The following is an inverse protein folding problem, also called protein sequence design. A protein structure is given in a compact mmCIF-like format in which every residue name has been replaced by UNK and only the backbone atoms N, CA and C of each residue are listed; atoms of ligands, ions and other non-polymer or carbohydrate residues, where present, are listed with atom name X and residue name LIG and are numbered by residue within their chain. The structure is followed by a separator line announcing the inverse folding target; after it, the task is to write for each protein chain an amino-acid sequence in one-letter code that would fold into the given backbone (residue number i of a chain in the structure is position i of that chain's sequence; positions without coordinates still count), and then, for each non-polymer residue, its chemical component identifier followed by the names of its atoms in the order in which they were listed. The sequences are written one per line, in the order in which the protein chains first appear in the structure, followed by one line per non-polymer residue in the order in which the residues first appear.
data_IF_038108123225
#
_entry.id   IF_038108123225
#
_cell.length_a   1.000
_cell.length_b   1.000
_cell.length_c   1.000
_cell.angle_alpha   90.00
_cell.angle_beta   90.00
_cell.angle_gamma   90.00
#
_symmetry.space_group_name_H-M   'P 1'
#
loop_
_entity.id
_entity.type
_entity.pdbx_description
1 polymer ?
#
# COMPACT_ATOMS: atom_id res chain seq x y z
N UNK A 1 11.61 -10.53 -57.02
CA UNK A 1 11.92 -11.20 -56.30
C UNK A 1 13.04 -10.36 -55.00
N UNK A 2 11.95 -9.79 -54.16
CA UNK A 2 12.47 -9.24 -53.00
C UNK A 2 11.39 -9.30 -52.10
N UNK A 3 10.87 -9.97 -51.12
CA UNK A 3 10.06 -9.89 -50.25
C UNK A 3 11.25 -9.08 -48.80
N UNK A 4 10.85 -7.93 -48.50
CA UNK A 4 11.67 -7.48 -47.67
C UNK A 4 10.75 -7.28 -46.40
N UNK A 5 10.37 -8.25 -45.33
CA UNK A 5 9.68 -8.31 -43.88
C UNK A 5 10.47 -7.49 -42.98
N UNK A 6 10.24 -6.22 -42.86
CA UNK A 6 10.47 -5.52 -41.91
C UNK A 6 9.59 -5.80 -40.61
N UNK A 7 10.39 -6.26 -39.90
CA UNK A 7 10.16 -7.10 -38.07
C UNK A 7 10.50 -5.33 -37.25
N UNK A 8 9.48 -4.44 -36.71
CA UNK A 8 9.27 -3.63 -36.25
C UNK A 8 9.52 -4.40 -34.43
N UNK A 9 10.60 -4.51 -33.84
CA UNK A 9 10.81 -4.28 -32.76
C UNK A 9 10.02 -3.82 -31.38
N UNK A 10 9.40 -5.01 -30.74
CA UNK A 10 8.67 -4.69 -29.12
C UNK A 10 8.72 -3.33 -28.89
N UNK A 11 6.80 -3.25 -28.79
CA UNK A 11 6.46 -2.35 -28.32
C UNK A 11 6.28 -2.43 -27.02
N UNK A 12 7.02 -2.32 -26.17
CA UNK A 12 7.25 -1.68 -24.32
C UNK A 12 6.05 -1.27 -24.26
N UNK A 13 5.48 -2.01 -23.84
CA UNK A 13 4.08 -1.64 -23.20
C UNK A 13 4.38 -0.60 -22.08
N UNK A 14 3.64 0.79 -22.60
CA UNK A 14 4.30 2.06 -21.87
C UNK A 14 2.76 1.28 -20.27
N UNK A 15 3.96 1.78 -19.22
CA UNK A 15 2.94 1.44 -17.79
C UNK A 15 2.38 2.63 -17.75
N UNK A 16 0.90 2.23 -17.01
CA UNK A 16 0.43 3.57 -16.98
C UNK A 16 0.84 4.50 -15.98
N UNK A 17 0.52 5.86 -16.12
CA UNK A 17 1.12 6.88 -14.95
C UNK A 17 0.63 6.33 -13.69
N UNK A 18 -0.24 5.97 -13.65
CA UNK A 18 -0.77 5.71 -12.02
C UNK A 18 0.10 4.22 -11.68
N UNK A 19 0.59 3.00 -12.55
CA UNK A 19 1.28 1.92 -12.24
C UNK A 19 2.40 2.43 -11.92
N UNK A 20 3.29 4.09 -12.08
CA UNK A 20 4.50 4.35 -12.04
C UNK A 20 4.54 5.20 -10.87
N UNK A 21 3.52 5.84 -10.69
CA UNK A 21 3.19 6.29 -9.37
C UNK A 21 3.33 5.77 -7.58
N UNK A 22 2.54 5.05 -8.54
CA UNK A 22 2.51 3.71 -7.39
C UNK A 22 3.73 2.91 -7.09
N UNK A 23 4.81 2.77 -8.04
CA UNK A 23 6.03 2.48 -7.80
C UNK A 23 7.15 2.99 -7.35
N UNK A 24 6.68 4.94 -7.46
CA UNK A 24 7.41 5.69 -6.82
C UNK A 24 6.74 5.86 -5.29
N UNK A 25 6.32 5.68 -4.88
CA UNK A 25 5.85 5.40 -3.77
C UNK A 25 6.95 4.68 -2.72
N UNK A 26 7.67 4.14 -3.28
CA UNK A 26 8.61 3.46 -2.35
C UNK A 26 9.62 3.66 -2.34
N UNK A 27 10.38 4.66 -3.16
CA UNK A 27 11.45 5.03 -3.25
C UNK A 27 11.43 6.34 -2.23
N UNK A 28 11.68 6.01 -0.42
CA UNK A 28 12.60 6.69 0.30
C UNK A 28 13.90 7.64 -0.91
N UNK A 29 13.81 9.00 -0.45
CA UNK A 29 15.04 9.43 -0.81
C UNK A 29 15.46 10.09 0.66
N UNK A 30 15.74 9.32 1.65
CA UNK A 30 16.50 9.17 2.70
C UNK A 30 18.23 9.33 2.38
N UNK A 31 18.65 10.17 2.98
CA UNK A 31 20.23 10.05 3.09
C UNK A 31 20.35 9.20 4.17
N UNK A 32 19.54 9.18 4.97
CA UNK A 32 19.81 8.19 6.54
C UNK A 32 19.40 6.55 5.86
N UNK A 33 20.19 6.00 6.76
CA UNK A 33 19.94 4.43 6.30
C UNK A 33 18.62 4.19 6.52
N UNK A 34 17.75 3.39 5.85
CA UNK A 34 16.15 3.22 5.72
C UNK A 34 15.74 2.69 6.90
N UNK A 35 14.90 3.25 8.40
CA UNK A 35 14.96 2.33 9.72
C UNK A 35 14.59 1.15 9.09
N UNK A 36 14.76 -0.14 9.87
CA UNK A 36 14.26 -1.11 9.83
C UNK A 36 12.83 -1.36 9.16
N UNK A 37 12.16 -2.15 8.86
CA UNK A 37 10.77 -2.20 8.45
C UNK A 37 9.40 -2.65 9.93
N UNK A 38 10.37 -2.58 10.97
CA UNK A 38 9.91 -2.98 11.94
C UNK A 38 9.94 -1.42 12.89
N UNK A 39 10.53 -0.79 12.64
CA UNK A 39 10.51 0.90 13.06
C UNK A 39 9.48 1.84 12.50
N UNK A 40 9.29 1.12 11.21
CA UNK A 40 8.73 2.36 10.59
C UNK A 40 7.13 1.71 10.57
N UNK A 41 6.59 0.58 10.96
CA UNK A 41 5.77 -0.08 11.14
C UNK A 41 5.44 0.64 12.72
N UNK A 42 6.01 0.26 13.63
CA UNK A 42 5.84 0.87 14.98
C UNK A 42 5.66 2.34 15.17
N UNK A 43 5.92 3.46 13.91
CA UNK A 43 5.62 4.80 13.98
C UNK A 43 4.66 4.96 13.49
N UNK A 44 4.35 3.97 11.90
CA UNK A 44 2.65 4.08 11.33
C UNK A 44 1.72 3.77 12.19
N UNK A 45 1.98 2.98 13.04
CA UNK A 45 0.80 2.19 13.70
C UNK A 45 0.35 2.88 15.25
N UNK A 46 1.60 3.71 15.85
CA UNK A 46 1.64 4.82 16.70
C UNK A 46 0.74 5.77 16.26
N UNK A 47 1.04 6.39 14.55
CA UNK A 47 0.02 7.67 13.90
C UNK A 47 -1.11 6.86 13.88
N UNK A 48 -1.53 5.74 13.58
CA UNK A 48 -2.87 5.35 13.23
C UNK A 48 -3.36 5.59 14.64
N UNK A 49 -3.28 5.45 15.85
CA UNK A 49 -3.52 5.13 16.85
C UNK A 49 -4.22 6.42 17.48
N UNK A 50 -3.07 7.66 17.28
CA UNK A 50 -3.60 9.02 17.32
C UNK A 50 -4.48 9.75 16.63
N UNK A 51 -4.64 9.13 15.28
CA UNK A 51 -5.60 9.34 14.58
C UNK A 51 -6.89 8.68 15.19
N UNK A 52 -7.35 7.25 15.51
CA UNK A 52 -8.01 6.71 15.82
C UNK A 52 -8.96 7.39 16.88
N UNK A 53 -8.27 8.00 17.91
CA UNK A 53 -8.37 8.86 19.63
C UNK A 53 -8.62 9.80 19.11
N UNK A 54 -8.30 10.18 17.71
CA UNK A 54 -8.80 11.78 17.55
C UNK A 54 -10.22 11.76 16.64
N UNK A 55 -10.75 10.50 16.53
CA UNK A 55 -12.06 9.86 15.95
C UNK A 55 -12.14 10.53 14.11
N UNK A 56 -10.82 10.28 13.92
CA UNK A 56 -10.41 10.03 12.35
C UNK A 56 -11.68 8.87 11.60
N UNK A 57 -12.46 8.62 10.49
CA UNK A 57 -12.89 7.93 10.03
C UNK A 57 -11.20 7.32 9.16
N UNK A 58 -11.98 6.14 9.36
CA UNK A 58 -10.79 4.42 8.55
C UNK A 58 -9.96 5.22 7.35
N UNK A 59 -11.45 5.68 6.26
CA UNK A 59 -10.86 6.21 5.10
C UNK A 59 -9.52 7.33 5.41
N UNK A 60 -9.55 8.32 5.99
CA UNK A 60 -8.36 9.05 6.23
C UNK A 60 -7.63 8.82 7.47
N UNK A 61 -7.78 7.97 8.20
CA UNK A 61 -6.53 7.20 8.60
C UNK A 61 -6.06 6.21 7.74
N UNK A 62 -5.77 5.22 7.02
CA UNK A 62 -5.48 4.64 6.08
C UNK A 62 -4.75 5.63 4.93
N UNK A 63 -5.05 6.57 4.60
CA UNK A 63 -4.56 7.62 3.62
C UNK A 63 -3.49 8.24 4.30
N UNK A 64 -4.03 8.63 5.60
CA UNK A 64 -2.79 10.00 5.89
C UNK A 64 -1.72 8.93 6.36
N UNK A 65 -1.88 7.97 7.00
CA UNK A 65 -0.98 7.02 7.24
C UNK A 65 0.03 6.50 5.59
N UNK A 66 -0.53 6.47 4.81
CA UNK A 66 0.33 5.94 3.54
C UNK A 66 1.05 7.19 3.20
N UNK A 67 1.27 8.37 3.20
CA UNK A 67 1.38 9.37 3.06
C UNK A 67 2.80 10.13 3.62
N UNK A 68 3.16 9.09 4.52
CA UNK A 68 3.85 9.71 5.93
C UNK A 68 5.26 9.58 5.42
N UNK A 69 5.95 8.62 4.10
CA UNK A 69 6.79 8.14 3.60
C UNK A 69 7.79 7.38 3.91
N UNK A 70 7.22 6.63 4.75
CA UNK A 70 8.09 5.31 5.34
C UNK A 70 8.46 4.32 4.47
N UNK A 71 9.15 3.43 4.63
CA UNK A 71 9.35 2.19 3.57
C UNK A 71 8.02 1.30 3.83
N UNK A 72 6.90 1.60 4.84
CA UNK A 72 5.71 0.41 4.79
C UNK A 72 4.88 1.54 4.40
N UNK A 73 4.91 2.38 3.67
CA UNK A 73 3.85 3.33 3.42
C UNK A 73 3.00 3.19 2.39
N UNK A 74 3.87 2.35 1.39
CA UNK A 74 3.36 1.21 0.16
C UNK A 74 2.22 0.35 0.22
N UNK A 75 2.41 -0.21 1.23
CA UNK A 75 1.46 -1.04 2.28
C UNK A 75 -0.26 -0.55 2.57
N UNK A 76 0.23 0.50 3.09
CA UNK A 76 -0.69 1.05 3.34
C UNK A 76 -1.99 1.88 2.83
N UNK A 77 -0.99 2.57 1.03
CA UNK A 77 -1.26 2.76 -0.02
C UNK A 77 -2.30 2.10 -0.70
N UNK A 78 -1.53 0.66 -0.80
CA UNK A 78 -2.73 -0.07 -1.42
C UNK A 78 -3.71 -0.82 -0.48
N UNK A 79 -3.67 -0.70 0.41
CA UNK A 79 -4.85 -0.85 1.34
C UNK A 79 -6.05 0.12 1.26
N UNK A 80 -5.41 1.23 1.40
CA UNK A 80 -6.53 2.47 0.80
C UNK A 80 -7.03 2.17 -0.54
N UNK A 81 -6.44 2.20 -1.29
CA UNK A 81 -6.74 2.03 -3.20
C UNK A 81 -7.41 0.84 -2.73
N UNK A 82 -7.46 -0.51 -2.39
CA UNK A 82 -8.12 -1.41 -2.66
C UNK A 82 -9.60 -0.76 -1.86
N UNK A 83 -9.53 -0.75 -1.04
CA UNK A 83 -10.71 0.13 -0.58
C UNK A 83 -12.03 0.98 -1.08
N UNK A 84 -10.92 2.02 -1.94
CA UNK A 84 -11.54 3.42 -2.01
C UNK A 84 -12.14 2.64 -3.88
N UNK A 85 -11.41 1.66 -4.75
CA UNK A 85 -11.36 1.68 -5.77
C UNK A 85 -12.18 0.82 -6.21
N UNK A 86 -12.02 -0.58 -5.66
CA UNK A 86 -12.85 -1.73 -5.07
C UNK A 86 -13.54 -2.11 -4.75
N UNK A 87 -14.07 -1.13 -4.13
CA UNK A 87 -15.35 -0.85 -3.01
C UNK A 87 -15.37 -2.31 -1.99
N UNK A 88 -14.12 -2.50 -1.66
CA UNK A 88 -14.19 -3.35 -0.68
C UNK A 88 -13.88 -2.41 0.98
N UNK A 89 -14.62 -3.32 2.14
CA UNK A 89 -14.71 -2.84 3.42
C UNK A 89 -12.96 -2.81 3.65
N UNK A 90 -12.23 -1.81 4.54
CA UNK A 90 -10.70 -1.85 5.05
C UNK A 90 -10.31 -3.34 5.64
N UNK A 91 -11.14 -4.10 6.40
CA UNK A 91 -10.84 -4.99 6.45
C UNK A 91 -10.45 -6.49 5.51
N UNK A 92 -11.40 -6.60 4.62
CA UNK A 92 -11.19 -7.11 3.24
C UNK A 92 -9.90 -6.57 2.45
N UNK A 93 -9.95 -5.19 2.39
CA UNK A 93 -8.52 -4.64 2.21
C UNK A 93 -7.39 -4.91 2.66
N UNK A 94 -7.63 -4.94 4.23
CA UNK A 94 -6.00 -5.21 4.55
C UNK A 94 -5.82 -6.86 4.29
N UNK A 95 -6.44 -7.93 4.17
CA UNK A 95 -6.22 -9.22 3.73
C UNK A 95 -5.98 -9.30 2.51
N UNK A 96 -6.59 -8.81 1.50
CA UNK A 96 -5.79 -8.49 0.01
C UNK A 96 -4.39 -8.38 -0.11
N UNK A 97 -3.96 -6.96 0.84
CA UNK A 97 -2.76 -6.63 0.37
C UNK A 97 -1.51 -7.32 1.29
N UNK A 98 -2.21 -8.01 2.27
CA UNK A 98 -1.69 -9.19 3.45
C UNK A 98 -1.24 -10.29 2.67
N UNK A 99 -2.39 -11.24 1.74
CA UNK A 99 -1.45 -12.13 0.57
C UNK A 99 -1.12 -11.91 -0.54
N UNK A 100 -1.17 -10.64 -0.78
CA UNK A 100 -0.14 -10.31 -1.82
C UNK A 100 1.33 -9.90 -1.70
N UNK A 101 1.92 -9.82 -0.28
CA UNK A 101 3.59 -9.38 0.31
C UNK A 101 3.63 -10.58 0.75
N UNK A 102 5.38 -10.55 0.47
CA UNK A 102 6.09 -11.61 0.98
C UNK A 102 6.70 -11.11 1.86
N UNK A 103 6.24 -9.63 2.62
CA UNK A 103 7.43 -9.13 3.69
C UNK A 103 6.22 -9.68 5.14
N UNK A 104 6.81 -11.50 6.04
CA UNK A 104 5.97 -11.84 6.84
C UNK A 104 5.74 -10.94 8.45
N UNK A 105 6.54 -9.86 7.70
CA UNK A 105 5.67 -8.79 9.71
C UNK A 105 4.98 -8.29 8.83
N UNK A 106 5.09 -7.59 7.96
CA UNK A 106 3.62 -6.63 6.97
C UNK A 106 2.51 -7.81 7.43
N UNK A 107 2.72 -8.47 6.21
CA UNK A 107 1.45 -10.13 6.46
C UNK A 107 1.06 -10.06 7.82
N UNK A 108 1.84 -10.55 8.76
CA UNK A 108 0.63 -11.11 10.00
C UNK A 108 0.23 -9.39 10.44
N UNK A 109 0.80 -8.28 10.42
CA UNK A 109 0.25 -6.95 11.01
C UNK A 109 -0.94 -6.84 10.13
N UNK A 110 -1.40 -6.55 8.76
CA UNK A 110 -2.14 -6.73 7.97
C UNK A 110 -3.31 -7.53 8.16
N UNK A 111 -3.39 -8.88 8.83
CA UNK A 111 -4.06 -10.00 8.76
C UNK A 111 -4.78 -9.85 9.84
N UNK A 112 -4.29 -9.23 11.46
CA UNK A 112 -4.44 -8.68 13.13
C UNK A 112 -5.44 -7.58 12.29
N UNK A 113 -4.89 -6.77 11.28
CA UNK A 113 -6.13 -5.64 10.94
C UNK A 113 -7.18 -5.67 10.17
N UNK A 114 -7.21 -6.67 9.74
CA UNK A 114 -8.22 -7.59 8.95
C UNK A 114 -9.29 -7.81 9.96
N UNK A 115 -8.79 -9.03 10.90
CA UNK A 115 -9.59 -9.28 11.75
C UNK A 115 -9.99 -8.59 12.90
N UNK A 116 -9.59 -7.46 13.54
CA UNK A 116 -9.94 -6.80 14.45
C UNK A 116 -10.97 -5.87 13.59
N UNK A 117 -10.68 -5.15 12.57
CA UNK A 117 -11.77 -4.22 11.50
C UNK A 117 -12.67 -5.29 11.40
N UNK A 118 -13.08 -6.81 10.84
CA UNK A 118 -13.92 -7.21 10.74
C UNK A 118 -14.85 -7.82 12.02
N UNK A 119 -14.06 -7.51 13.39
CA UNK A 119 -15.08 -7.62 14.32
C UNK A 119 -15.71 -6.52 15.08
N UNK A 120 -15.38 -4.92 14.71
CA UNK A 120 -15.84 -3.80 14.99
C UNK A 120 -17.28 -3.23 13.97
N UNK A 121 -17.23 -2.54 14.53
CA UNK A 121 -19.01 -1.67 14.32
C UNK A 121 -18.56 -1.44 12.36
N UNK A 122 -19.25 -0.99 11.83
CA UNK A 122 -19.74 -0.82 10.42
C UNK A 122 -19.22 0.86 10.26
N UNK A 123 -18.54 0.53 9.30
CA UNK A 123 -18.64 1.54 8.45
C UNK A 123 -18.80 2.81 8.10
#
# INVERSE_FOLDING_TARGET
MALLTRILPGQKVRRSQAVEEAANWQRSTSLFRPASTEYDLVAQLTYMSALATANVGRENLFQKTAELGYSTSGYFHRVHLVAQRLNYDYARACQLVADATENETVRSLLLRFSSSLASGEAE
#
